data_IF_794246775114
#
_entry.id   IF_794246775114
#
_cell.length_a   1.000
_cell.length_b   1.000
_cell.length_c   1.000
_cell.angle_alpha   90.00
_cell.angle_beta   90.00
_cell.angle_gamma   90.00
#
_symmetry.space_group_name_H-M   'P 1'
#
loop_
_entity.id
_entity.type
_entity.pdbx_description
1 polymer ?
#
# COMPACT_ATOMS: atom_id res chain seq x y z
N UNK A 1 -13.02 -6.34 1.53
CA UNK A 1 -11.68 -7.44 1.55
C UNK A 1 -11.21 -7.43 2.78
N UNK A 2 -10.80 -6.62 3.74
CA UNK A 2 -10.69 -7.26 4.84
C UNK A 2 -11.52 -8.12 5.42
N UNK A 3 -12.54 -8.21 5.61
CA UNK A 3 -13.51 -9.52 6.23
C UNK A 3 -13.03 -10.47 5.26
N UNK A 4 -12.71 -10.57 4.09
CA UNK A 4 -12.72 -12.05 3.53
C UNK A 4 -11.34 -12.40 4.05
N UNK A 5 -10.06 -11.93 4.01
CA UNK A 5 -9.07 -12.28 4.40
C UNK A 5 -9.71 -12.71 6.15
N UNK A 6 -9.74 -11.95 7.12
CA UNK A 6 -10.15 -12.45 7.98
C UNK A 6 -11.05 -13.62 8.63
N UNK A 7 -11.99 -13.73 7.46
CA UNK A 7 -12.64 -15.05 7.41
C UNK A 7 -11.60 -16.45 7.06
N UNK A 8 -10.43 -15.88 6.18
CA UNK A 8 -9.88 -17.13 6.21
C UNK A 8 -8.28 -17.29 7.28
N UNK A 9 -8.68 -16.67 8.44
CA UNK A 9 -7.91 -16.80 9.46
C UNK A 9 -6.57 -15.76 9.11
N UNK A 10 -6.24 -14.85 7.94
CA UNK A 10 -5.40 -14.55 7.36
C UNK A 10 -5.42 -12.61 8.33
N UNK A 11 -3.95 -12.45 8.47
CA UNK A 11 -3.45 -11.29 9.41
C UNK A 11 -3.94 -10.04 8.48
N UNK A 12 -4.40 -9.36 9.24
CA UNK A 12 -4.55 -7.97 8.72
C UNK A 12 -4.04 -6.50 8.98
N UNK A 13 -3.09 -5.74 8.42
CA UNK A 13 -2.73 -4.71 8.72
C UNK A 13 -3.04 -3.49 8.14
N UNK A 14 -3.80 -2.44 8.71
CA UNK A 14 -4.30 -0.97 8.08
C UNK A 14 -3.01 0.25 8.59
N UNK A 15 -2.54 0.89 7.56
CA UNK A 15 -1.52 2.22 7.84
C UNK A 15 -2.49 2.83 7.64
N UNK A 16 -2.15 3.87 8.27
CA UNK A 16 -3.23 4.91 8.13
C UNK A 16 -2.53 6.51 8.95
N UNK A 17 -2.42 7.65 8.18
CA UNK A 17 -2.41 8.74 8.79
C UNK A 17 -2.82 9.16 10.45
N UNK A 18 -1.94 9.72 10.95
CA UNK A 18 -2.17 9.82 12.70
C UNK A 18 -3.54 10.61 12.49
N UNK A 19 -3.71 11.00 12.00
CA UNK A 19 -5.38 11.94 11.78
C UNK A 19 -6.59 11.10 11.65
N UNK A 20 -5.96 9.87 11.26
CA UNK A 20 -7.59 9.13 10.56
C UNK A 20 -7.20 7.89 11.01
N UNK A 21 -6.39 7.41 11.59
CA UNK A 21 -6.50 6.44 12.56
C UNK A 21 -7.26 5.91 13.16
N UNK A 22 -8.43 6.88 13.79
CA UNK A 22 -9.41 6.51 14.93
C UNK A 22 -10.83 5.89 14.21
N UNK A 23 -10.79 6.86 13.01
CA UNK A 23 -11.50 5.94 11.59
C UNK A 23 -11.48 4.71 10.93
N UNK A 24 -10.43 3.96 11.23
CA UNK A 24 -10.13 2.67 11.55
C UNK A 24 -10.59 1.86 12.80
N UNK A 25 -9.66 2.27 13.46
CA UNK A 25 -9.87 1.52 14.61
C UNK A 25 -11.38 1.84 15.44
N UNK A 26 -12.00 2.45 14.95
CA UNK A 26 -13.83 2.40 15.21
C UNK A 26 -14.07 1.12 15.04
N UNK A 27 -14.01 0.24 13.89
CA UNK A 27 -14.80 -1.09 13.69
C UNK A 27 -13.76 -1.68 13.84
N UNK A 28 -12.34 -2.01 14.70
CA UNK A 28 -11.81 -3.12 15.71
C UNK A 28 -12.88 -2.93 17.28
N UNK A 29 -13.47 -1.71 17.57
CA UNK A 29 -14.01 -1.47 18.90
C UNK A 29 -15.33 -1.96 19.14
N UNK A 30 -15.65 -2.26 20.46
CA UNK A 30 -17.24 -2.20 20.75
C UNK A 30 -17.49 -0.34 21.25
N UNK A 31 -18.16 0.60 19.66
CA UNK A 31 -17.93 1.50 20.07
C UNK A 31 -19.29 2.14 19.17
N UNK A 32 -20.16 2.56 19.50
CA UNK A 32 -21.90 2.73 19.63
C UNK A 32 -21.46 3.58 17.98
N UNK A 33 -20.23 4.26 17.45
CA UNK A 33 -20.39 4.84 15.98
C UNK A 33 -19.68 3.80 15.10
N UNK A 34 -19.61 2.31 15.64
CA UNK A 34 -19.68 1.31 14.47
C UNK A 34 -20.74 0.61 14.55
N UNK A 35 -20.88 1.20 12.91
CA UNK A 35 -21.82 0.97 12.07
C UNK A 35 -21.82 -0.84 11.81
N UNK A 36 -20.84 -1.59 11.80
CA UNK A 36 -20.31 -2.82 11.15
C UNK A 36 -20.02 -3.69 12.61
N UNK A 37 -20.60 -3.22 13.46
CA UNK A 37 -20.37 -4.01 14.79
C UNK A 37 -20.39 -5.60 14.72
N UNK A 38 -21.59 -5.99 14.45
CA UNK A 38 -21.79 -7.55 13.91
C UNK A 38 -20.66 -8.50 13.06
N UNK A 39 -20.25 -7.54 12.00
CA UNK A 39 -19.00 -8.21 11.45
C UNK A 39 -17.95 -8.53 12.40
N UNK A 40 -17.76 -7.60 13.50
CA UNK A 40 -16.60 -8.24 14.18
C UNK A 40 -15.03 -8.52 13.59
N UNK A 41 -14.94 -7.15 13.11
CA UNK A 41 -13.60 -6.74 12.79
C UNK A 41 -12.36 -7.19 13.85
N UNK A 42 -11.35 -7.66 12.98
CA UNK A 42 -10.00 -7.86 13.97
C UNK A 42 -9.09 -7.52 13.54
N UNK A 43 -8.66 -6.70 12.98
CA UNK A 43 -7.38 -6.21 12.32
C UNK A 43 -6.46 -5.48 13.00
N UNK A 44 -5.00 -5.23 12.90
CA UNK A 44 -3.87 -4.24 13.75
C UNK A 44 -4.37 -2.49 12.48
N UNK A 45 -3.82 -1.31 13.52
CA UNK A 45 -4.09 -0.71 13.13
C UNK A 45 -3.10 0.42 13.30
N UNK A 46 -1.89 0.79 12.80
CA UNK A 46 -0.63 1.64 12.50
C UNK A 46 -0.87 2.48 11.99
N UNK A 47 0.09 3.82 12.42
CA UNK A 47 0.54 5.02 11.98
C UNK A 47 1.21 4.73 10.75
N UNK A 48 1.48 5.48 9.92
CA UNK A 48 2.78 5.88 9.00
C UNK A 48 4.07 6.08 9.89
N UNK A 49 4.15 6.64 10.45
CA UNK A 49 5.26 7.55 11.04
C UNK A 49 5.54 5.69 11.87
N UNK A 50 4.94 4.92 12.69
CA UNK A 50 5.54 3.81 13.11
C UNK A 50 6.51 2.65 12.41
N UNK A 51 5.92 2.73 11.12
CA UNK A 51 6.67 2.15 10.32
C UNK A 51 8.65 2.58 10.64
N UNK A 52 8.63 4.16 11.02
CA UNK A 52 10.54 4.81 11.22
C UNK A 52 10.84 4.18 12.67
N UNK A 53 9.66 3.51 13.62
CA UNK A 53 9.89 3.28 14.77
C UNK A 53 10.48 1.82 15.02
N UNK A 54 11.47 1.59 15.93
CA UNK A 54 11.90 0.30 16.07
C UNK A 54 11.58 -0.08 17.98
N UNK A 55 10.75 0.79 18.67
CA UNK A 55 10.32 0.50 20.09
C UNK A 55 8.91 1.57 20.23
N UNK A 56 8.67 0.84 21.22
CA UNK A 56 7.57 1.39 21.76
C UNK A 56 5.82 1.17 21.31
N UNK A 57 5.36 2.16 22.08
CA UNK A 57 3.69 1.66 21.75
C UNK A 57 3.16 2.50 20.53
N UNK A 58 1.98 1.78 19.73
CA UNK A 58 1.01 2.11 18.81
C UNK A 58 -0.24 1.64 19.45
N UNK A 59 -1.07 2.75 19.98
CA UNK A 59 -2.34 2.16 21.03
C UNK A 59 -1.34 1.09 21.48
N UNK A 60 -2.50 -0.25 21.43
CA UNK A 60 -2.12 -1.45 22.33
C UNK A 60 -1.16 -2.19 21.96
N UNK A 61 -0.16 -2.01 20.51
CA UNK A 61 0.67 -2.75 19.59
C UNK A 61 1.97 -2.05 20.50
N UNK A 62 2.74 -3.16 20.64
CA UNK A 62 4.43 -2.88 21.23
C UNK A 62 5.20 -3.41 19.76
N UNK A 63 5.69 -2.08 19.30
CA UNK A 63 6.38 -2.42 17.83
C UNK A 63 8.14 -3.06 17.99
N UNK A 64 8.51 -3.06 19.35
CA UNK A 64 9.73 -4.08 19.47
C UNK A 64 9.60 -5.53 18.76
N UNK A 65 8.33 -5.75 19.68
CA UNK A 65 8.08 -7.34 19.85
C UNK A 65 7.14 -7.38 18.07
N UNK A 66 7.07 -6.89 17.47
CA UNK A 66 6.34 -6.82 16.33
C UNK A 66 6.50 -7.60 15.11
N UNK A 67 6.04 -8.72 14.80
CA UNK A 67 6.42 -9.41 13.50
C UNK A 67 6.29 -8.93 12.53
N UNK A 68 6.80 -7.84 11.74
CA UNK A 68 6.52 -7.19 10.50
C UNK A 68 6.11 -8.04 9.04
N UNK A 69 6.46 -9.41 9.20
CA UNK A 69 6.56 -10.24 8.08
C UNK A 69 5.13 -11.26 7.94
N UNK A 70 4.73 -10.95 9.44
CA UNK A 70 3.09 -12.09 9.55
C UNK A 70 1.88 -11.65 9.29
N UNK A 71 2.09 -10.49 8.30
CA UNK A 71 0.97 -9.85 7.53
C UNK A 71 0.04 -10.49 6.15
N UNK A 72 -0.80 -10.95 5.89
CA UNK A 72 -1.11 -11.28 4.40
C UNK A 72 -1.75 -10.24 3.97
N UNK A 73 -2.43 -9.41 4.13
CA UNK A 73 -3.09 -8.30 3.70
C UNK A 73 -2.22 -6.79 4.24
N UNK A 74 -1.89 -5.58 3.33
CA UNK A 74 -1.81 -4.76 4.07
C UNK A 74 -2.80 -3.82 3.27
N UNK A 75 -3.72 -2.67 4.26
CA UNK A 75 -4.21 -1.92 3.33
C UNK A 75 -3.49 -0.32 3.45
N UNK A 76 -3.06 0.45 2.76
CA UNK A 76 -2.15 1.42 3.09
C UNK A 76 -3.48 2.39 2.92
N UNK A 77 -4.07 3.24 3.64
CA UNK A 77 -4.95 4.86 3.41
C UNK A 77 -3.80 5.71 2.96
N UNK A 78 -4.25 6.89 2.56
CA UNK A 78 -3.57 7.91 1.83
C UNK A 78 -1.80 7.65 1.46
N UNK A 79 -1.86 6.51 0.53
CA UNK A 79 -0.96 5.74 -0.30
C UNK A 79 -0.08 6.52 -0.33
N UNK A 80 -0.19 7.81 -1.47
CA UNK A 80 0.27 8.63 -1.62
C UNK A 80 1.64 9.05 -0.84
N UNK A 81 1.41 8.91 0.92
CA UNK A 81 2.25 9.73 1.72
C UNK A 81 3.90 8.54 1.32
N UNK A 82 3.56 7.09 0.33
CA UNK A 82 5.12 6.58 -0.04
C UNK A 82 5.29 6.74 -1.14
N UNK A 83 5.19 7.71 -1.77
CA UNK A 83 5.50 8.20 -3.46
C UNK A 83 7.12 8.48 -3.10
N UNK A 84 7.63 8.74 -2.34
CA UNK A 84 8.80 9.38 -2.28
C UNK A 84 9.93 8.25 -0.96
N UNK A 85 10.93 7.91 -1.53
CA UNK A 85 12.10 7.33 -0.86
C UNK A 85 13.06 8.29 -1.22
N UNK A 86 13.31 8.76 0.04
CA UNK A 86 14.58 9.99 0.06
C UNK A 86 15.45 8.88 0.75
N UNK A 87 16.38 8.73 0.24
CA UNK A 87 17.90 7.72 1.12
C UNK A 87 18.26 8.75 2.24
N UNK A 88 18.33 7.91 3.18
CA UNK A 88 18.36 8.31 4.85
C UNK A 88 19.12 7.69 5.24
N UNK A 89 20.72 8.03 5.52
CA UNK A 89 21.60 7.76 6.46
C UNK A 89 21.25 7.32 7.96
N UNK A 90 21.70 6.21 8.60
CA UNK A 90 21.21 5.72 9.86
C UNK A 90 20.08 5.67 10.28
N UNK A 91 18.97 5.70 9.21
CA UNK A 91 17.61 4.94 10.29
C UNK A 91 17.14 4.33 8.72
N UNK A 92 16.12 3.42 9.25
CA UNK A 92 14.76 2.63 8.20
C UNK A 92 13.92 3.44 7.91
N UNK A 93 14.42 3.66 6.81
CA UNK A 93 13.13 4.63 6.30
C UNK A 93 11.41 3.77 6.41
N UNK A 94 10.53 4.41 6.49
CA UNK A 94 9.10 4.02 6.18
C UNK A 94 8.82 3.17 4.77
N UNK A 95 9.70 3.54 4.21
CA UNK A 95 9.70 2.71 2.29
C UNK A 95 10.08 1.47 2.75
N UNK A 96 11.43 1.60 3.28
CA UNK A 96 12.30 0.50 3.18
C UNK A 96 11.81 -0.61 4.14
N UNK A 97 11.37 -0.20 5.03
CA UNK A 97 10.54 -1.08 6.27
C UNK A 97 9.37 -1.79 5.87
N UNK A 98 8.46 -1.16 5.07
CA UNK A 98 7.16 -1.46 4.10
C UNK A 98 7.79 -2.62 3.22
N UNK A 99 8.74 -2.02 2.49
CA UNK A 99 8.92 -3.01 1.20
C UNK A 99 10.13 -4.41 1.87
N UNK A 100 11.14 -3.62 2.52
CA UNK A 100 12.07 -5.15 3.32
C UNK A 100 11.47 -5.89 3.92
N UNK A 101 10.76 -5.57 4.69
CA UNK A 101 10.40 -6.27 6.30
C UNK A 101 8.96 -6.79 6.45
N UNK A 102 7.80 -6.19 5.16
CA UNK A 102 6.88 -6.55 5.43
C UNK A 102 6.15 -7.61 4.07
N UNK A 103 6.84 -6.91 2.73
CA UNK A 103 6.60 -7.02 1.23
C UNK A 103 7.23 -8.12 1.50
N UNK A 104 8.44 -7.81 1.16
CA UNK A 104 9.47 -9.04 0.57
C UNK A 104 10.15 -10.31 1.49
N UNK A 105 9.67 -9.86 2.99
CA UNK A 105 10.33 -10.83 3.85
C UNK A 105 8.85 -11.80 4.50
N UNK A 106 7.87 -10.99 3.88
CA UNK A 106 6.60 -11.10 4.33
C UNK A 106 5.98 -12.84 3.89
N UNK A 107 4.78 -13.26 3.95
CA UNK A 107 4.17 -14.88 3.27
C UNK A 107 3.56 -14.16 1.85
N UNK A 108 3.94 -13.94 1.24
CA UNK A 108 3.02 -13.22 -0.25
C UNK A 108 2.50 -12.52 0.13
N UNK A 109 2.58 -11.16 0.90
CA UNK A 109 1.71 -9.91 1.33
C UNK A 109 1.27 -9.39 0.34
N UNK A 110 -0.39 -9.18 0.10
CA UNK A 110 -1.56 -8.52 -1.06
C UNK A 110 -1.32 -6.88 -0.28
N UNK A 111 -0.78 -6.59 -1.05
CA UNK A 111 -1.07 -4.60 -0.89
C UNK A 111 -2.18 -4.09 -1.42
N UNK A 112 -3.18 -3.47 -0.49
CA UNK A 112 -4.21 -2.78 -1.21
C UNK A 112 -3.66 -1.12 -0.99
N UNK A 113 -3.95 -0.18 -2.34
CA UNK A 113 -3.99 1.27 -1.90
C UNK A 113 -4.94 2.06 -1.80
N UNK A 114 -4.92 2.84 -0.79
CA UNK A 114 -6.10 3.70 -1.43
C UNK A 114 -5.40 4.57 -1.04
N UNK A 115 -5.62 5.93 -2.08
CA UNK A 115 -5.54 7.58 -2.55
C UNK A 115 -6.24 8.09 -3.34
N UNK A 116 -6.84 9.62 -2.71
CA UNK A 116 -7.12 9.96 -3.65
C UNK A 116 -6.98 10.80 -4.83
N UNK A 117 -5.45 11.18 -4.47
CA UNK A 117 -4.36 11.69 -4.94
C UNK A 117 -2.97 11.10 -5.46
N UNK A 118 -3.20 9.77 -6.23
CA UNK A 118 -2.43 8.99 -6.22
C UNK A 118 -1.06 9.38 -7.39
N UNK A 119 -1.15 10.03 -7.96
CA UNK A 119 -0.20 10.82 -8.42
C UNK A 119 -0.24 12.16 -8.43
N UNK A 120 1.12 12.43 -7.92
CA UNK A 120 1.89 13.68 -8.43
C UNK A 120 2.23 14.35 -9.56
N UNK A 121 3.23 15.49 -9.31
CA UNK A 121 3.58 16.10 -10.94
C UNK A 121 4.78 14.92 -11.27
N UNK A 122 5.09 14.08 -11.10
CA UNK A 122 6.33 13.16 -11.58
C UNK A 122 6.05 12.16 -11.31
N UNK A 123 6.39 10.67 -12.66
CA UNK A 123 6.51 9.42 -13.15
C UNK A 123 6.91 8.74 -12.00
N UNK A 124 7.61 9.43 -11.25
CA UNK A 124 8.73 8.32 -10.28
C UNK A 124 7.58 8.03 -9.10
N UNK A 125 6.71 8.65 -8.84
CA UNK A 125 5.72 8.62 -7.54
C UNK A 125 5.02 7.33 -7.92
N UNK A 126 4.59 6.87 -9.15
CA UNK A 126 3.92 6.10 -9.60
C UNK A 126 4.58 4.61 -9.47
N UNK A 127 5.74 4.81 -9.55
CA UNK A 127 7.24 4.07 -10.15
C UNK A 127 7.50 3.60 -8.97
N UNK A 128 7.46 4.23 -7.24
CA UNK A 128 7.66 3.91 -6.37
C UNK A 128 6.05 3.18 -5.54
N UNK A 129 5.11 3.70 -5.76
CA UNK A 129 4.06 2.64 -5.94
C UNK A 129 3.75 1.64 -6.15
N UNK A 130 3.90 1.58 -7.42
CA UNK A 130 3.81 -0.04 -8.35
C UNK A 130 4.69 -0.80 -7.44
N UNK A 131 5.76 -0.32 -7.35
CA UNK A 131 6.98 -1.20 -6.46
C UNK A 131 6.42 -1.64 -5.15
N UNK A 132 5.64 -1.58 -4.75
CA UNK A 132 4.73 -2.44 -3.74
C UNK A 132 4.11 -3.11 -3.81
N UNK A 133 3.38 -3.13 -5.12
CA UNK A 133 2.47 -4.50 -5.69
C UNK A 133 3.35 -5.17 -6.19
N UNK A 134 4.53 -4.88 -7.20
CA UNK A 134 5.54 -6.03 -8.07
C UNK A 134 6.65 -6.07 -7.02
N UNK A 135 6.64 -6.34 -6.09
CA UNK A 135 7.98 -6.32 -5.07
C UNK A 135 9.11 -6.16 -5.66
N UNK A 136 9.19 -4.60 -6.24
CA UNK A 136 10.05 -3.74 -6.82
C UNK A 136 10.48 -4.50 -8.18
N UNK A 137 10.34 -5.29 -8.92
CA UNK A 137 10.45 -6.08 -10.11
C UNK A 137 9.96 -5.03 -11.08
N UNK A 138 10.67 -4.74 -12.09
CA UNK A 138 10.53 -4.16 -13.68
C UNK A 138 9.90 -4.73 -14.55
N UNK A 139 9.81 -6.18 -14.49
CA UNK A 139 9.48 -6.76 -15.31
C UNK A 139 7.64 -7.81 -14.84
N UNK A 140 7.26 -6.96 -13.72
CA UNK A 140 6.38 -7.87 -13.28
C UNK A 140 5.02 -7.96 -14.49
N UNK A 141 4.84 -6.53 -15.30
CA UNK A 141 3.69 -7.10 -15.82
C UNK A 141 4.32 -6.97 -17.40
N UNK A 142 5.11 -7.84 -17.73
CA UNK A 142 5.67 -8.52 -18.90
C UNK A 142 4.75 -9.14 -19.75
N UNK A 143 4.11 -10.33 -19.10
CA UNK A 143 3.05 -11.01 -19.54
C UNK A 143 1.65 -10.12 -20.07
N UNK A 144 1.34 -9.04 -19.94
CA UNK A 144 0.30 -7.97 -20.60
C UNK A 144 0.97 -6.87 -21.13
N UNK A 145 2.17 -6.69 -22.09
CA UNK A 145 3.00 -6.70 -22.86
C UNK A 145 3.46 -4.86 -22.24
N UNK A 146 3.78 -4.92 -20.97
CA UNK A 146 4.80 -4.11 -20.69
C UNK A 146 6.00 -4.89 -20.15
N UNK A 147 7.12 -5.15 -20.93
CA UNK A 147 8.31 -5.76 -20.49
C UNK A 147 9.12 -4.84 -19.43
N UNK A 148 8.94 -3.49 -19.30
CA UNK A 148 9.89 -2.67 -18.16
C UNK A 148 9.19 -2.18 -17.97
N UNK A 149 9.00 -1.86 -16.60
CA UNK A 149 8.51 -0.42 -15.83
C UNK A 149 8.63 0.92 -16.15
N UNK A 150 9.92 0.49 -15.70
CA UNK A 150 10.86 1.96 -15.71
C UNK A 150 10.64 2.39 -17.55
N UNK A 151 10.94 1.99 -18.42
CA UNK A 151 11.42 2.05 -19.67
C UNK A 151 10.02 3.15 -19.99
N UNK A 152 9.07 2.53 -19.87
CA UNK A 152 7.46 2.57 -20.19
C UNK A 152 7.66 3.91 -19.34
N UNK A 153 7.96 4.21 -17.99
CA UNK A 153 7.35 5.60 -17.51
C UNK A 153 8.24 6.59 -17.86
N UNK A 154 9.39 6.51 -18.18
CA UNK A 154 10.69 7.15 -18.50
C UNK A 154 9.83 7.35 -20.47
N UNK A 155 9.15 6.74 -21.13
CA UNK A 155 8.96 7.50 -22.53
C UNK A 155 8.61 8.91 -22.15
N UNK A 156 9.17 9.94 -23.10
CA UNK A 156 8.59 11.24 -23.20
C UNK A 156 7.16 11.28 -24.45
N UNK A 157 6.42 12.16 -23.81
CA UNK A 157 5.01 11.95 -24.80
C UNK A 157 5.59 12.16 -25.88
N UNK A 158 4.41 11.43 -26.91
CA UNK A 158 5.09 12.33 -28.25
C UNK A 158 4.54 13.94 -28.61
N UNK A 159 5.13 14.85 -28.48
CA UNK A 159 4.77 15.88 -28.71
C UNK A 159 3.51 16.23 -29.30
N UNK A 160 2.77 16.67 -29.26
CA UNK A 160 1.04 16.12 -30.15
C UNK A 160 1.43 17.39 -30.72
N UNK A 161 2.04 16.95 -32.27
CA UNK A 161 1.55 17.34 -33.11
C UNK A 161 0.73 16.57 -34.23
N UNK A 162 -0.73 17.32 -34.46
CA UNK A 162 -1.38 16.35 -35.09
C UNK A 162 -2.32 15.65 -34.22
N UNK A 163 -3.57 16.41 -33.83
CA UNK A 163 -5.05 16.03 -33.64
C UNK A 163 -5.20 14.63 -33.58
N UNK A 164 -4.80 13.52 -33.32
CA UNK A 164 -5.74 12.11 -33.41
C UNK A 164 -6.18 11.71 -32.23
N UNK A 165 -7.28 11.63 -32.29
CA UNK A 165 -7.58 11.34 -30.64
C UNK A 165 -7.30 9.60 -30.21
N UNK A 166 -6.47 9.36 -29.63
CA UNK A 166 -5.96 7.76 -29.43
C UNK A 166 -7.35 7.10 -28.90
N UNK A 167 -8.16 6.53 -28.95
CA UNK A 167 -9.39 5.50 -28.26
C UNK A 167 -8.59 4.51 -27.28
N UNK A 168 -8.08 4.77 -26.04
CA UNK A 168 -8.27 3.89 -25.25
C UNK A 168 -9.39 3.10 -25.51
N UNK A 169 -9.44 1.79 -25.78
CA UNK A 169 -10.45 0.90 -25.68
C UNK A 169 -9.98 0.29 -24.77
N UNK A 170 -10.59 0.18 -23.12
CA UNK A 170 -10.91 -0.14 -22.44
C UNK A 170 -11.66 -1.51 -22.33
N UNK A 171 -10.64 -2.76 -22.75
CA UNK A 171 -10.46 -4.48 -22.14
C UNK A 171 -11.78 -4.30 -20.59
N UNK A 172 -12.87 -4.74 -20.92
CA UNK A 172 -13.56 -5.45 -19.35
C UNK A 172 -12.40 -6.16 -18.49
N UNK A 173 -12.17 -5.46 -17.50
CA UNK A 173 -11.46 -6.36 -16.15
C UNK A 173 -13.06 -7.48 -15.74
N UNK A 174 -12.61 -8.58 -16.30
CA UNK A 174 -12.81 -9.63 -15.60
C UNK A 174 -12.56 -9.67 -14.60
N UNK A 175 -13.31 -9.93 -13.32
CA UNK A 175 -13.11 -10.12 -12.05
C UNK A 175 -13.10 -12.05 -12.18
N UNK A 176 -12.09 -12.75 -11.92
CA UNK A 176 -12.28 -14.01 -11.21
C UNK A 176 -11.93 -14.06 -9.71
#
# INVERSE_FOLDING_TARGET
MIKYYELRNDRVLVLAPKKLRENWSVYTQNDKRNILADDRFNYDVLNHTDLSRTSGFSGSINLATLNWANYDLIVIDESHNFRNNPPVEDRITRYERLMEEIIKSGVKTKVLMLSATPVNNRMNDIKNQIAFITEGKNNAFAAVGLPNLETTLKRPRPSSTNGRRCLIKTAPLTVL
#
